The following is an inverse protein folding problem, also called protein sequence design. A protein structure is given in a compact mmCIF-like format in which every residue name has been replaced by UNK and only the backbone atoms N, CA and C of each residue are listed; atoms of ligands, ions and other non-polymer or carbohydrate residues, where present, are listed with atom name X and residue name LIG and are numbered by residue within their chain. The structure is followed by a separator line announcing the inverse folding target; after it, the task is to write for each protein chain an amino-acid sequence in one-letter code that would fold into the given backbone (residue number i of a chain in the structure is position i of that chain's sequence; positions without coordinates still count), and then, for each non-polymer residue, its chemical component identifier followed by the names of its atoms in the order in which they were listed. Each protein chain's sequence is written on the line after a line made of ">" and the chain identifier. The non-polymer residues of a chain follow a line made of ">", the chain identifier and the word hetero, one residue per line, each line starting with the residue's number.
data_IF_932466527702
#
_entry.id   IF_932466527702
#
_cell.length_a   1.000
_cell.length_b   1.000
_cell.length_c   1.000
_cell.angle_alpha   90.00
_cell.angle_beta   90.00
_cell.angle_gamma   90.00
#
_symmetry.space_group_name_H-M   'P 1'
#
loop_
_entity.id
_entity.type
_entity.pdbx_description
1 polymer ?
#
# COMPACT_ATOMS: atom_id res chain seq x y z
N UNK A 1 -29.68 24.72 -8.40
CA UNK A 1 -29.80 24.37 -6.95
C UNK A 1 -28.49 25.06 -6.59
N UNK A 2 -28.20 25.86 -5.40
CA UNK A 2 -26.72 26.32 -4.94
C UNK A 2 -27.45 25.91 -3.44
N UNK A 3 -25.65 25.96 -3.31
CA UNK A 3 -25.37 24.72 -2.01
C UNK A 3 -25.06 26.38 -1.17
N UNK A 4 -24.81 26.87 0.30
CA UNK A 4 -24.45 28.22 0.86
C UNK A 4 -23.63 27.12 1.55
N UNK A 5 -22.15 27.25 1.90
CA UNK A 5 -22.08 26.78 2.99
C UNK A 5 -20.95 27.70 4.12
N UNK A 6 -21.74 27.94 5.21
CA UNK A 6 -21.57 28.78 6.71
C UNK A 6 -20.17 27.89 7.21
N UNK A 7 -19.07 29.08 6.80
CA UNK A 7 -17.78 28.58 7.81
C UNK A 7 -17.82 28.23 9.42
N UNK A 8 -17.62 27.48 9.86
CA UNK A 8 -17.50 28.03 11.34
C UNK A 8 -16.55 28.97 11.95
N UNK A 9 -15.25 28.95 11.67
CA UNK A 9 -13.97 29.90 11.72
C UNK A 9 -14.17 31.17 10.28
N UNK A 10 -14.07 32.40 10.42
CA UNK A 10 -13.83 33.26 8.52
C UNK A 10 -12.55 32.87 8.62
N UNK A 11 -12.23 32.96 7.13
CA UNK A 11 -10.98 32.88 6.83
C UNK A 11 -10.20 34.02 7.28
N UNK A 12 -8.88 34.68 7.07
CA UNK A 12 -8.09 35.75 7.44
C UNK A 12 -8.69 36.83 6.52
N UNK A 13 -9.34 36.77 5.72
CA UNK A 13 -9.93 37.94 4.51
C UNK A 13 -11.50 38.35 5.14
N UNK A 14 -11.69 37.48 6.34
CA UNK A 14 -13.01 38.03 6.73
C UNK A 14 -14.22 36.86 6.02
N UNK A 15 -13.79 35.85 5.11
CA UNK A 15 -14.80 35.22 3.95
C UNK A 15 -15.17 34.15 5.05
N UNK A 16 -16.92 34.20 5.32
CA UNK A 16 -17.37 33.43 6.21
C UNK A 16 -18.51 32.10 5.48
N UNK A 17 -19.02 32.96 4.34
CA UNK A 17 -19.81 31.91 3.43
C UNK A 17 -19.04 31.31 1.83
N UNK A 18 -19.39 30.04 1.16
CA UNK A 18 -18.81 29.21 0.43
C UNK A 18 -20.32 28.97 -0.79
N UNK A 19 -19.90 29.63 -1.82
CA UNK A 19 -21.28 29.18 -2.64
C UNK A 19 -20.63 28.17 -3.78
N UNK A 20 -21.54 27.14 -4.10
CA UNK A 20 -21.16 25.66 -4.58
C UNK A 20 -22.39 25.43 -5.57
N UNK A 21 -21.75 24.72 -6.75
CA UNK A 21 -22.96 23.73 -7.33
C UNK A 21 -22.94 22.65 -6.50
N UNK A 22 -24.24 21.92 -6.93
CA UNK A 22 -24.32 20.59 -6.15
C UNK A 22 -23.17 19.39 -6.69
N UNK A 23 -22.88 19.21 -7.56
CA UNK A 23 -21.37 18.98 -8.34
C UNK A 23 -20.41 19.19 -8.12
N UNK A 24 -20.00 19.98 -7.66
CA UNK A 24 -18.96 20.73 -6.94
C UNK A 24 -18.72 20.49 -5.61
N UNK A 25 -19.63 20.49 -4.78
CA UNK A 25 -19.59 20.29 -3.66
C UNK A 25 -19.34 18.91 -3.21
N UNK A 26 -19.77 17.98 -3.94
CA UNK A 26 -19.30 16.43 -3.86
C UNK A 26 -18.05 16.23 -4.71
N UNK A 27 -17.68 16.76 -5.89
CA UNK A 27 -16.32 16.71 -6.37
C UNK A 27 -15.35 17.09 -5.33
N UNK A 28 -15.13 18.14 -4.76
CA UNK A 28 -14.66 18.66 -4.02
C UNK A 28 -14.65 17.98 -2.34
N UNK A 29 -15.79 17.00 -2.16
CA UNK A 29 -15.82 16.05 -1.13
C UNK A 29 -15.48 14.26 -1.07
N UNK A 30 -15.38 14.40 -2.52
CA UNK A 30 -14.96 12.95 -3.59
C UNK A 30 -13.19 13.43 -3.02
N UNK A 31 -12.49 14.29 -3.44
CA UNK A 31 -11.15 14.44 -3.98
C UNK A 31 -10.20 14.64 -2.04
N UNK A 32 -11.23 15.18 -1.04
CA UNK A 32 -10.70 14.47 0.11
C UNK A 32 -10.53 13.31 0.79
N UNK A 33 -11.40 12.70 0.55
CA UNK A 33 -11.90 10.95 0.95
C UNK A 33 -10.78 10.22 0.34
N UNK A 34 -9.54 9.87 0.99
CA UNK A 34 -9.03 8.41 0.23
C UNK A 34 -9.59 7.92 -0.09
N UNK A 35 -9.12 6.62 -1.00
CA UNK A 35 -9.70 5.68 -1.64
C UNK A 35 -9.49 4.48 -0.55
N UNK A 36 -11.52 3.71 -0.70
CA UNK A 36 -11.78 2.87 0.39
C UNK A 36 -10.78 1.62 0.64
N UNK A 37 -10.15 1.22 -0.40
CA UNK A 37 -9.04 0.27 -0.78
C UNK A 37 -7.68 0.66 -0.69
N UNK A 38 -7.48 1.62 -0.76
CA UNK A 38 -5.82 1.95 -0.59
C UNK A 38 -5.12 1.87 0.21
N UNK A 39 -4.06 1.31 0.36
CA UNK A 39 -2.86 0.85 1.74
C UNK A 39 -2.15 2.44 1.57
N UNK A 40 -3.00 3.18 2.31
CA UNK A 40 -2.59 4.38 3.14
C UNK A 40 -1.34 4.58 3.85
N UNK A 41 -0.86 3.60 4.49
CA UNK A 41 0.23 3.12 5.59
C UNK A 41 1.36 2.49 4.92
N UNK A 42 1.92 2.54 4.18
CA UNK A 42 3.61 1.78 3.68
C UNK A 42 4.46 2.09 4.16
N UNK A 43 4.72 0.26 5.04
CA UNK A 43 5.87 0.21 5.58
C UNK A 43 7.15 0.24 4.78
N UNK A 44 8.32 0.92 5.30
CA UNK A 44 9.87 1.22 4.26
C UNK A 44 10.85 0.36 5.51
N UNK A 45 12.02 0.25 4.67
CA UNK A 45 13.34 -0.04 5.53
C UNK A 45 13.11 -1.29 6.51
N UNK A 46 13.37 -0.84 7.31
CA UNK A 46 13.31 -2.40 8.37
C UNK A 46 11.90 -2.82 8.70
N UNK A 47 10.83 -2.36 8.54
CA UNK A 47 9.33 -2.46 8.77
C UNK A 47 8.53 -2.97 7.25
N UNK A 48 9.15 -2.97 6.09
CA UNK A 48 8.94 -3.52 4.89
C UNK A 48 8.51 -4.97 5.14
N UNK A 49 7.52 -5.57 4.43
CA UNK A 49 6.85 -7.20 4.55
C UNK A 49 8.35 -7.69 3.94
N UNK A 50 9.11 -7.23 2.89
CA UNK A 50 10.38 -7.70 2.00
C UNK A 50 12.00 -7.16 3.14
N UNK A 51 11.64 -6.75 4.41
CA UNK A 51 13.00 -6.38 4.87
C UNK A 51 13.89 -7.69 4.92
N UNK A 52 15.49 -7.20 4.63
CA UNK A 52 16.52 -8.04 5.05
C UNK A 52 16.71 -8.20 6.27
N UNK A 53 16.31 -7.76 7.36
CA UNK A 53 16.28 -7.36 9.04
C UNK A 53 15.65 -8.48 9.27
N UNK A 54 14.24 -8.75 9.08
CA UNK A 54 12.76 -9.29 9.80
C UNK A 54 12.91 -10.27 10.32
N UNK A 55 14.06 -11.37 9.74
CA UNK A 55 14.42 -12.86 10.55
C UNK A 55 14.88 -12.41 12.58
N UNK A 56 15.28 -11.26 12.69
CA UNK A 56 15.55 -10.90 13.65
C UNK A 56 15.00 -9.92 14.46
N UNK A 57 13.68 -9.12 13.58
CA UNK A 57 12.78 -8.08 14.16
C UNK A 57 11.94 -8.68 14.93
N UNK A 58 10.90 -9.69 13.98
CA UNK A 58 9.93 -10.51 13.80
C UNK A 58 9.76 -11.70 15.35
N UNK A 59 8.93 -11.46 15.96
CA UNK A 59 9.68 -12.49 17.21
C UNK A 59 8.77 -14.17 16.71
N UNK A 60 9.06 -14.91 16.67
CA UNK A 60 8.81 -16.29 16.00
C UNK A 60 8.86 -16.43 14.82
N UNK A 61 9.73 -16.11 13.71
CA UNK A 61 9.90 -15.61 12.35
C UNK A 61 10.72 -16.94 11.88
N UNK A 62 10.08 -18.05 12.13
CA UNK A 62 10.80 -19.38 11.27
C UNK A 62 9.62 -20.09 10.13
N UNK A 63 9.38 -19.63 8.96
CA UNK A 63 9.01 -20.50 8.00
C UNK A 63 7.35 -20.18 7.91
N UNK A 64 7.46 -18.79 6.62
CA UNK A 64 6.17 -19.13 5.75
C UNK A 64 6.98 -18.37 4.58
N UNK A 65 8.20 -19.01 3.91
CA UNK A 65 8.14 -18.60 2.55
C UNK A 65 7.12 -19.52 1.69
N UNK A 66 6.47 -18.94 0.66
CA UNK A 66 5.04 -18.99 0.00
C UNK A 66 4.49 -20.47 -0.22
N UNK A 67 3.35 -20.41 0.37
CA UNK A 67 2.61 -21.71 0.06
C UNK A 67 2.87 -22.31 -1.45
N UNK A 68 3.44 -23.52 -1.23
CA UNK A 68 2.63 -24.52 -1.99
C UNK A 68 3.05 -26.05 -0.91
N UNK A 69 1.76 -26.77 -0.41
CA UNK A 69 1.70 -27.78 0.34
C UNK A 69 1.77 -28.74 -0.46
N UNK A 70 1.69 -29.94 -0.33
CA UNK A 70 3.11 -31.23 0.21
C UNK A 70 2.45 -32.42 -1.05
N UNK A 71 3.33 -32.57 -2.10
CA UNK A 71 3.18 -34.42 -2.64
C UNK A 71 4.37 -34.68 -3.09
N UNK A 72 4.93 -35.95 -1.96
CA UNK A 72 5.82 -36.72 -2.17
C UNK A 72 5.67 -37.75 -2.89
N UNK A 73 6.91 -37.75 -3.65
CA UNK A 73 7.57 -38.77 -5.21
C UNK A 73 9.01 -39.01 -4.99
N UNK A 74 9.85 -39.91 -4.76
CA UNK A 74 10.89 -39.73 -4.55
C UNK A 74 11.59 -39.55 -5.88
N UNK A 75 12.90 -38.78 -6.43
CA UNK A 75 13.17 -38.55 -7.42
C UNK A 75 14.71 -38.93 -7.72
N UNK A 76 15.51 -39.27 -8.50
CA UNK A 76 16.68 -39.87 -8.02
C UNK A 76 17.85 -38.77 -8.13
N UNK A 77 18.96 -38.86 -7.34
CA UNK A 77 20.21 -38.05 -7.25
C UNK A 77 20.81 -37.27 -8.37
N UNK A 78 21.46 -36.41 -8.26
CA UNK A 78 22.82 -36.08 -8.74
C UNK A 78 22.51 -35.27 -9.88
N UNK A 79 22.96 -33.91 -10.25
CA UNK A 79 24.00 -33.05 -9.75
C UNK A 79 24.05 -31.43 -9.45
N UNK A 80 24.76 -30.91 -8.74
CA UNK A 80 24.82 -29.64 -8.26
C UNK A 80 25.83 -28.99 -9.41
N UNK A 81 25.00 -27.70 -9.94
CA UNK A 81 25.61 -26.49 -10.21
C UNK A 81 25.72 -25.07 -9.63
N UNK A 82 26.18 -24.72 -9.18
CA UNK A 82 26.56 -23.23 -8.75
C UNK A 82 26.40 -22.43 -9.78
N UNK A 83 25.90 -21.37 -9.67
CA UNK A 83 25.63 -20.37 -10.77
C UNK A 83 24.48 -19.31 -10.70
N UNK A 84 25.00 -18.45 -9.53
CA UNK A 84 24.58 -17.22 -9.81
C UNK A 84 23.21 -16.52 -9.81
N UNK A 85 22.41 -16.10 -8.66
CA UNK A 85 21.54 -15.11 -8.74
C UNK A 85 21.15 -14.19 -9.05
N UNK A 86 21.05 -13.72 -10.55
CA UNK A 86 20.99 -12.77 -11.05
C UNK A 86 20.10 -11.70 -10.09
N UNK A 87 19.96 -10.58 -9.99
CA UNK A 87 19.55 -8.61 -10.01
C UNK A 87 18.09 -9.27 -9.27
N UNK A 88 17.67 -8.22 -8.00
CA UNK A 88 16.74 -7.20 -7.83
C UNK A 88 16.07 -6.76 -9.26
N UNK A 89 15.25 -7.33 -9.50
CA UNK A 89 14.31 -7.35 -10.89
C UNK A 89 13.50 -6.30 -10.02
N UNK A 90 12.62 -5.02 -10.13
CA UNK A 90 11.82 -4.66 -9.34
C UNK A 90 10.45 -4.99 -10.36
N UNK A 91 9.35 -5.42 -9.74
CA UNK A 91 8.20 -6.02 -10.18
C UNK A 91 7.47 -4.30 -11.14
N UNK A 92 7.35 -4.51 -12.10
CA UNK A 92 6.39 -2.91 -12.30
C UNK A 92 5.26 -3.22 -12.37
N UNK A 93 4.67 -1.79 -11.20
CA UNK A 93 3.21 -2.04 -10.94
C UNK A 93 2.58 -1.68 -12.35
N UNK A 94 1.45 -2.83 -12.73
CA UNK A 94 0.66 -2.48 -13.99
C UNK A 94 -0.38 -1.91 -13.79
N UNK A 95 -0.83 -1.44 -14.48
CA UNK A 95 -2.28 -0.27 -14.71
C UNK A 95 -3.20 -0.85 -14.01
#
# INVERSE_FOLDING_TARGET
>A
MRIVLRLKTPYSDGTTELLFEPEEIVERLAALVAPPRANLVRYHGMLAPNSRWRKRVVPGGSGHDGAASPESHPAPARLEEKGSRPGCGSPGWNS
#
